data_IF_605602317695
#
_entry.id   IF_605602317695
#
_cell.length_a   1.000
_cell.length_b   1.000
_cell.length_c   1.000
_cell.angle_alpha   90.00
_cell.angle_beta   90.00
_cell.angle_gamma   90.00
#
_symmetry.space_group_name_H-M   'P 1'
#
loop_
_entity.id
_entity.type
_entity.pdbx_description
1 polymer ?
#
# COMPACT_ATOMS: atom_id res chain seq x y z
N UNK A 1 67.35 -36.59 28.45
CA UNK A 1 67.50 -35.50 28.09
C UNK A 1 65.83 -35.30 27.08
N UNK A 2 65.01 -35.17 27.80
CA UNK A 2 63.58 -35.15 26.70
C UNK A 2 63.00 -33.79 26.16
N UNK A 3 62.72 -33.61 25.13
CA UNK A 3 62.57 -32.77 24.50
C UNK A 3 60.92 -32.26 24.04
N UNK A 4 60.42 -31.54 24.80
CA UNK A 4 58.84 -31.63 24.54
C UNK A 4 58.57 -30.68 23.62
N UNK A 5 58.23 -31.07 22.30
CA UNK A 5 57.86 -30.34 21.08
C UNK A 5 56.17 -30.28 21.44
N UNK A 6 55.68 -28.25 21.79
CA UNK A 6 54.58 -28.12 21.72
C UNK A 6 54.03 -28.00 20.61
N UNK A 7 53.21 -28.23 19.90
CA UNK A 7 52.24 -28.16 18.69
C UNK A 7 50.98 -27.20 19.23
N UNK A 8 51.43 -26.30 18.47
CA UNK A 8 50.46 -25.41 18.50
C UNK A 8 48.92 -25.11 17.37
N UNK A 9 48.30 -25.82 17.66
CA UNK A 9 47.27 -25.81 16.64
C UNK A 9 46.46 -24.43 16.73
N UNK A 10 46.64 -23.82 15.45
CA UNK A 10 46.05 -22.89 14.63
C UNK A 10 44.18 -23.52 14.64
N UNK A 11 43.55 -22.50 14.92
CA UNK A 11 42.23 -22.79 14.90
C UNK A 11 41.69 -22.03 13.79
N UNK A 12 41.91 -22.02 12.50
CA UNK A 12 40.64 -21.54 11.42
C UNK A 12 39.53 -21.39 11.42
N UNK A 13 39.34 -20.67 11.27
CA UNK A 13 37.54 -20.41 11.83
C UNK A 13 37.37 -19.45 10.37
N UNK A 14 36.58 -20.32 9.40
CA UNK A 14 35.89 -19.79 8.46
C UNK A 14 34.62 -18.28 8.48
N UNK A 15 35.18 -17.49 7.88
CA UNK A 15 34.35 -16.22 8.01
C UNK A 15 33.49 -16.56 7.11
N UNK A 16 31.86 -17.40 7.11
CA UNK A 16 31.26 -17.04 6.01
C UNK A 16 30.81 -15.56 5.60
N UNK A 17 30.98 -14.78 4.57
CA UNK A 17 30.46 -13.55 4.13
C UNK A 17 28.67 -14.61 3.76
N UNK A 18 27.78 -14.33 4.22
CA UNK A 18 26.65 -14.11 3.83
C UNK A 18 26.18 -12.83 3.04
N UNK A 19 26.72 -12.90 1.64
CA UNK A 19 25.86 -12.11 1.02
C UNK A 19 24.49 -12.47 1.01
N UNK A 20 23.53 -11.81 1.44
CA UNK A 20 22.32 -11.24 0.98
C UNK A 20 21.80 -10.22 -0.03
N UNK A 21 21.62 -11.40 -0.79
CA UNK A 21 21.26 -10.86 -2.06
C UNK A 21 19.53 -10.09 -1.84
N UNK A 22 19.74 -8.65 -2.07
CA UNK A 22 18.45 -8.31 -1.91
C UNK A 22 17.55 -8.48 -3.16
N UNK A 23 16.47 -9.57 -2.53
CA UNK A 23 15.63 -9.36 -3.68
C UNK A 23 14.87 -8.51 -3.80
N UNK A 24 14.76 -7.87 -4.85
CA UNK A 24 13.50 -6.94 -5.78
C UNK A 24 12.11 -7.45 -4.95
N UNK A 25 11.30 -6.66 -4.28
CA UNK A 25 10.10 -6.72 -4.03
C UNK A 25 9.36 -7.38 -5.46
N UNK A 26 8.68 -8.13 -5.19
CA UNK A 26 7.35 -9.09 -6.75
C UNK A 26 6.39 -7.82 -6.97
N UNK A 27 7.02 -7.07 -8.48
CA UNK A 27 6.50 -6.44 -9.44
C UNK A 27 4.84 -6.82 -9.49
N UNK A 28 3.96 -6.70 -8.50
CA UNK A 28 2.94 -6.47 -8.63
C UNK A 28 2.33 -6.26 -10.16
N UNK A 29 2.55 -7.55 -11.25
CA UNK A 29 1.73 -6.34 -12.57
C UNK A 29 0.17 -7.53 -12.97
N UNK A 30 -0.42 -7.70 -11.66
CA UNK A 30 -1.91 -8.28 -11.77
C UNK A 30 -2.66 -7.30 -11.13
N UNK A 31 -2.15 -6.15 -10.70
CA UNK A 31 -3.23 -5.26 -10.11
C UNK A 31 -3.38 -4.46 -11.26
N UNK A 32 -4.66 -3.55 -11.61
CA UNK A 32 -5.64 -2.69 -12.26
C UNK A 32 -6.92 -2.58 -11.51
N UNK A 33 -6.85 -1.34 -10.98
CA UNK A 33 -8.16 -0.94 -10.40
C UNK A 33 -8.34 0.32 -10.44
N UNK A 34 -9.65 0.97 -11.10
CA UNK A 34 -10.04 2.12 -11.60
C UNK A 34 -10.66 2.30 -9.99
N UNK A 35 -9.99 3.79 -9.82
CA UNK A 35 -10.65 4.42 -8.73
C UNK A 35 -11.23 5.59 -8.88
N UNK A 36 -12.75 6.12 -8.40
CA UNK A 36 -13.25 6.73 -8.68
C UNK A 36 -13.84 7.50 -6.79
N UNK A 37 -14.10 8.53 -7.04
CA UNK A 37 -14.60 9.91 -6.43
C UNK A 37 -15.95 10.67 -6.89
N UNK A 38 -16.99 10.41 -5.68
CA UNK A 38 -17.93 11.58 -6.41
C UNK A 38 -18.37 12.16 -5.27
N UNK A 39 -18.61 13.28 -5.35
CA UNK A 39 -18.64 14.89 -4.18
C UNK A 39 -20.12 14.72 -4.53
N UNK A 40 -21.40 14.31 -3.58
CA UNK A 40 -22.57 14.70 -3.61
C UNK A 40 -23.32 16.17 -3.33
N UNK A 41 -22.70 16.68 -2.40
CA UNK A 41 -22.92 18.13 -2.24
C UNK A 41 -22.50 19.63 -3.14
N UNK A 42 -21.71 18.56 -3.98
CA UNK A 42 -21.28 19.73 -5.20
C UNK A 42 -22.57 20.16 -6.08
N UNK A 43 -22.47 21.37 -6.72
CA UNK A 43 -23.88 21.49 -7.90
C UNK A 43 -23.65 21.02 -8.80
N UNK A 44 -22.56 20.49 -9.18
CA UNK A 44 -22.37 19.77 -11.03
C UNK A 44 -21.91 17.98 -10.11
N UNK A 45 -22.28 17.39 -9.14
CA UNK A 45 -21.86 16.46 -8.71
C UNK A 45 -20.51 15.80 -9.68
N UNK A 46 -19.49 16.84 -8.64
CA UNK A 46 -17.68 16.89 -8.91
C UNK A 46 -17.52 15.15 -9.03
N UNK A 47 -16.67 15.10 -9.92
CA UNK A 47 -16.53 13.37 -10.22
C UNK A 47 -14.57 13.05 -10.63
N UNK A 48 -14.29 12.55 -9.69
CA UNK A 48 -12.36 12.21 -10.06
C UNK A 48 -12.69 10.82 -10.32
N UNK A 49 -11.70 9.97 -11.17
CA UNK A 49 -11.12 9.05 -11.70
C UNK A 49 -10.15 8.82 -11.79
N UNK A 50 -9.24 7.71 -11.38
CA UNK A 50 -8.29 7.49 -11.59
C UNK A 50 -7.90 5.51 -11.69
N UNK A 51 -6.53 5.28 -12.68
CA UNK A 51 -6.03 4.45 -12.74
C UNK A 51 -4.85 3.61 -11.56
N UNK A 52 -4.73 2.77 -10.75
CA UNK A 52 -3.98 2.40 -10.11
C UNK A 52 -3.21 0.94 -10.34
N UNK A 53 -2.12 1.06 -10.64
CA UNK A 53 -1.42 -0.02 -10.79
C UNK A 53 -0.48 -0.08 -10.07
N UNK A 54 0.41 -1.42 -9.16
CA UNK A 54 1.20 -1.43 -8.27
C UNK A 54 2.44 -1.95 -8.73
N UNK A 55 2.40 -2.04 -10.11
CA UNK A 55 3.91 -2.75 -10.36
C UNK A 55 4.23 -2.02 -11.50
N UNK A 56 3.48 -0.85 -12.34
CA UNK A 56 3.88 -0.27 -13.79
C UNK A 56 3.74 1.63 -13.54
N UNK A 57 4.53 2.46 -14.57
CA UNK A 57 3.68 3.56 -13.53
C UNK A 57 2.74 4.37 -14.38
N UNK A 58 1.54 4.90 -13.41
CA UNK A 58 0.40 5.24 -13.58
C UNK A 58 0.16 6.46 -13.12
N UNK A 59 -1.18 7.00 -13.40
CA UNK A 59 -1.20 8.22 -12.73
C UNK A 59 -2.01 8.80 -11.64
N UNK A 60 -1.86 7.85 -10.74
CA UNK A 60 -1.80 7.88 -9.41
C UNK A 60 -0.67 8.42 -8.82
N UNK A 61 -1.04 10.12 -8.18
CA UNK A 61 0.25 10.63 -7.62
C UNK A 61 0.81 10.22 -6.68
N UNK A 62 0.16 9.11 -5.87
CA UNK A 62 0.74 8.28 -4.20
C UNK A 62 0.84 6.91 -4.62
N UNK A 63 0.62 6.44 -5.98
CA UNK A 63 0.78 4.90 -6.38
C UNK A 63 1.42 4.09 -4.89
N UNK A 64 2.30 4.39 -4.64
CA UNK A 64 3.64 3.51 -3.86
C UNK A 64 2.83 3.02 -2.14
N UNK A 65 2.41 4.62 -1.50
CA UNK A 65 1.57 4.22 -0.66
C UNK A 65 -0.06 3.48 -0.48
N UNK A 66 -0.72 4.34 -1.94
CA UNK A 66 -1.87 3.56 -2.31
C UNK A 66 -1.94 2.13 -2.18
N UNK A 67 -1.06 1.63 -2.80
CA UNK A 67 -0.31 0.08 -3.34
C UNK A 67 -0.38 -0.13 -1.56
N UNK A 68 0.29 -0.34 -0.70
CA UNK A 68 1.01 -0.15 0.66
C UNK A 68 -0.29 -0.33 1.65
N UNK A 69 -1.13 0.35 1.65
CA UNK A 69 -2.09 0.71 2.12
C UNK A 69 -3.32 -0.41 1.86
N UNK A 70 -3.30 -0.95 -0.04
CA UNK A 70 -4.67 -1.91 -0.28
C UNK A 70 -3.95 -2.63 0.44
N UNK A 71 -2.71 -3.14 0.42
CA UNK A 71 -1.83 -4.33 0.39
C UNK A 71 -2.11 -4.92 2.38
N UNK A 72 -1.64 -3.56 2.99
CA UNK A 72 -2.08 -4.21 4.64
C UNK A 72 -4.10 -4.54 4.44
N UNK A 73 -4.75 -3.93 4.34
CA UNK A 73 -6.34 -4.00 3.84
C UNK A 73 -6.87 -5.02 3.12
N UNK A 74 -5.86 -6.03 2.24
CA UNK A 74 -6.48 -6.96 1.78
C UNK A 74 -7.11 -5.91 0.24
N UNK A 75 -7.04 -5.10 0.26
CA UNK A 75 -8.23 -4.67 -1.30
C UNK A 75 -9.23 -4.49 -0.81
N UNK A 76 -9.94 -4.80 0.77
CA UNK A 76 -11.18 -3.92 1.29
C UNK A 76 -10.85 -2.79 2.21
N UNK A 77 -12.06 -2.01 1.81
CA UNK A 77 -12.57 -0.62 1.79
C UNK A 77 -12.58 -0.10 3.59
N UNK A 78 -13.47 -1.44 3.98
CA UNK A 78 -14.02 -1.30 5.38
C UNK A 78 -12.81 -1.77 6.61
N UNK A 79 -11.75 -2.67 5.90
CA UNK A 79 -10.55 -3.05 6.77
C UNK A 79 -9.66 -1.95 6.54
N UNK A 80 -9.70 -0.89 5.77
CA UNK A 80 -8.48 0.24 6.10
C UNK A 80 -8.42 0.50 7.28
N UNK A 81 -7.33 0.97 8.00
CA UNK A 81 -7.25 1.73 9.44
C UNK A 81 -7.44 3.13 9.17
N UNK A 82 -8.02 4.10 9.73
CA UNK A 82 -8.50 5.27 9.86
C UNK A 82 -7.11 6.08 10.70
N UNK A 83 -6.54 7.05 10.35
CA UNK A 83 -5.23 7.56 10.69
C UNK A 83 -6.11 8.72 12.21
N UNK A 84 -5.11 9.29 12.27
CA UNK A 84 -5.52 10.15 13.59
C UNK A 84 -5.83 11.34 13.13
N UNK A 85 -5.96 11.61 12.13
CA UNK A 85 -6.57 13.17 11.50
C UNK A 85 -7.79 14.13 12.08
N UNK A 86 -7.73 15.12 12.63
CA UNK A 86 -8.75 15.67 13.25
C UNK A 86 -9.54 15.86 11.89
N UNK A 87 -11.14 15.65 11.78
CA UNK A 87 -11.71 16.15 10.55
C UNK A 87 -13.10 17.19 11.38
N UNK A 88 -13.48 17.93 10.70
CA UNK A 88 -14.83 18.57 10.75
C UNK A 88 -15.71 17.61 10.93
N UNK A 89 -17.46 18.03 11.78
CA UNK A 89 -18.54 17.26 11.49
C UNK A 89 -19.61 17.29 10.40
N UNK A 90 -18.72 18.35 9.44
CA UNK A 90 -19.50 18.66 8.66
C UNK A 90 -20.24 17.63 7.30
N UNK A 91 -21.00 17.17 7.27
CA UNK A 91 -21.76 16.09 6.48
C UNK A 91 -21.98 16.60 4.98
N UNK A 92 -20.74 16.56 4.13
CA UNK A 92 -20.83 16.70 2.40
C UNK A 92 -20.26 15.13 2.06
N UNK A 93 -21.15 14.52 1.64
CA UNK A 93 -21.19 13.22 1.98
C UNK A 93 -20.11 12.79 0.26
N UNK A 94 -19.29 12.14 0.82
CA UNK A 94 -18.18 11.85 -0.53
C UNK A 94 -18.70 10.00 -0.56
N UNK A 95 -19.15 9.47 -2.25
CA UNK A 95 -18.22 8.25 -2.29
C UNK A 95 -17.37 7.73 -3.14
N UNK A 96 -16.55 6.84 -2.51
CA UNK A 96 -15.26 6.00 -3.08
C UNK A 96 -15.75 4.94 -3.67
N UNK A 97 -15.67 4.28 -4.56
CA UNK A 97 -15.28 3.29 -5.30
C UNK A 97 -13.81 2.64 -5.77
N UNK A 98 -13.88 1.73 -5.80
CA UNK A 98 -12.93 0.93 -6.27
C UNK A 98 -13.31 -0.28 -7.02
N UNK A 99 -12.32 -0.81 -8.72
CA UNK A 99 -12.79 -1.92 -9.39
C UNK A 99 -12.04 -2.41 -10.27
N UNK A 100 -12.12 -3.47 -10.32
CA UNK A 100 -10.78 -4.42 -11.04
C UNK A 100 -10.61 -5.32 -10.43
N UNK A 101 -9.02 -5.58 -10.85
CA UNK A 101 -8.19 -6.94 -10.12
C UNK A 101 -7.22 -6.19 -9.14
N UNK A 102 -7.42 -6.84 -8.18
CA UNK A 102 -6.25 -6.99 -7.12
C UNK A 102 -5.48 -8.28 -7.18
N UNK A 103 -3.82 -8.18 -7.38
CA UNK A 103 -3.30 -8.83 -7.50
C UNK A 103 -3.86 -10.66 -8.55
N UNK A 104 -5.06 -10.48 -9.17
CA UNK A 104 -5.38 -11.41 -9.88
C UNK A 104 -6.79 -11.34 -9.75
N UNK A 105 -7.14 -11.23 -8.27
CA UNK A 105 -8.92 -10.95 -7.95
C UNK A 105 -9.91 -10.29 -8.36
N UNK A 106 -10.81 -10.27 -9.09
CA UNK A 106 -11.52 -9.13 -9.01
C UNK A 106 -12.40 -8.30 -7.87
N UNK A 107 -12.07 -7.13 -8.08
CA UNK A 107 -13.00 -6.42 -6.67
C UNK A 107 -13.76 -5.41 -6.88
N UNK A 108 -14.73 -5.26 -5.79
CA UNK A 108 -15.98 -4.49 -5.71
C UNK A 108 -15.98 -3.63 -5.10
N UNK A 109 -15.44 -2.63 -4.44
CA UNK A 109 -15.69 -1.63 -3.47
C UNK A 109 -16.26 -0.68 -3.84
N UNK A 110 -17.52 -0.40 -2.84
CA UNK A 110 -17.91 0.73 -2.70
C UNK A 110 -18.27 1.02 -0.89
N UNK A 111 -17.39 3.12 -0.91
CA UNK A 111 -18.38 3.29 0.56
C UNK A 111 -18.01 4.41 0.11
N UNK A 112 -19.69 4.84 1.39
CA UNK A 112 -20.18 6.49 1.37
C UNK A 112 -18.82 6.91 2.82
N UNK A 113 -18.63 8.17 3.10
CA UNK A 113 -18.26 8.91 3.99
C UNK A 113 -18.55 10.26 4.11
N UNK A 114 -18.78 10.80 5.44
CA UNK A 114 -19.57 11.79 5.82
C UNK A 114 -18.78 13.05 5.43
N UNK A 115 -17.32 13.12 4.59
CA UNK A 115 -17.04 14.13 4.31
C UNK A 115 -15.64 13.47 3.49
N UNK A 116 -15.18 14.60 2.97
CA UNK A 116 -13.66 14.03 2.13
C UNK A 116 -12.72 14.24 3.31
N UNK A 117 -13.07 14.83 4.26
CA UNK A 117 -11.92 14.52 5.31
C UNK A 117 -11.51 12.94 6.07
N UNK A 118 -12.93 12.53 6.30
CA UNK A 118 -13.63 10.95 6.80
C UNK A 118 -12.43 10.03 6.18
N UNK A 119 -13.39 10.35 4.35
CA UNK A 119 -12.59 9.58 3.50
C UNK A 119 -11.05 8.94 3.66
N UNK A 120 -10.26 10.78 3.71
CA UNK A 120 -8.70 10.64 3.41
C UNK A 120 -8.16 10.26 4.67
N UNK A 121 -8.94 10.33 6.09
CA UNK A 121 -8.59 9.74 7.13
C UNK A 121 -8.57 8.34 6.68
N UNK A 122 -9.56 7.30 6.49
CA UNK A 122 -9.79 5.55 6.33
C UNK A 122 -9.03 5.06 5.29
N UNK A 123 -8.86 5.85 3.91
CA UNK A 123 -8.25 5.45 2.86
C UNK A 123 -7.13 5.76 2.55
N UNK A 124 -6.15 7.27 3.35
CA UNK A 124 -5.33 7.65 2.93
C UNK A 124 -4.39 8.25 1.79
N UNK A 125 -3.60 7.35 1.33
CA UNK A 125 -3.40 8.01 -0.37
C UNK A 125 -4.33 7.13 -1.69
N UNK A 126 -5.33 6.50 -0.94
CA UNK A 126 -5.83 5.14 -1.71
C UNK A 126 -6.84 6.61 -2.86
N UNK A 127 -7.45 7.01 -2.34
CA UNK A 127 -8.21 8.36 -3.19
C UNK A 127 -7.95 9.89 -3.02
N UNK A 128 -6.45 10.12 -2.47
CA UNK A 128 -5.87 11.32 -2.59
C UNK A 128 -5.27 11.45 -4.28
N UNK A 129 -6.00 12.19 -5.04
CA UNK A 129 -5.60 12.20 -6.45
C UNK A 129 -6.24 13.59 -6.93
#
# INVERSE_FOLDING_TARGET
MSARILAFAALFVPLFLVSGTAQAAPRDHNTALVLEVQYSDVEDNAYKATVLTCGRTDNHPRRAQACASLAAARADLDAMAADDRACTFIYAPVEGSMFGFWRGEPVAEVRTFPNSCVMLAHTGALFDF
#
